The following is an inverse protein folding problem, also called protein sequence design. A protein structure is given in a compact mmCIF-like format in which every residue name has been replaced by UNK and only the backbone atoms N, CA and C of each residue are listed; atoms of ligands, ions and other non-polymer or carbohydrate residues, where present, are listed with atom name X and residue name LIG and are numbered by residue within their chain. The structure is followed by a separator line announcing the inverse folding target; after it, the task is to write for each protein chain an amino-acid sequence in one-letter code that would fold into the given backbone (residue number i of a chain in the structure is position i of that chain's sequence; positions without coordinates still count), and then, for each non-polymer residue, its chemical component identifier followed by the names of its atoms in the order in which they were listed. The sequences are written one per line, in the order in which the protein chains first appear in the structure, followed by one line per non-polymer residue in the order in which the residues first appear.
data_IF_579066735851
#
_entry.id   IF_579066735851
#
_cell.length_a   1.000
_cell.length_b   1.000
_cell.length_c   1.000
_cell.angle_alpha   90.00
_cell.angle_beta   90.00
_cell.angle_gamma   90.00
#
_symmetry.space_group_name_H-M   'P 1'
#
loop_
_entity.id
_entity.type
_entity.pdbx_description
1 polymer ?
#
# COMPACT_ATOMS: atom_id res chain seq x y z
N UNK A 1 -8.76 -32.32 -6.36
CA UNK A 1 -8.53 -30.61 -5.43
C UNK A 1 -9.68 -29.67 -6.38
N UNK A 2 -10.80 -29.59 -6.07
CA UNK A 2 -11.65 -27.87 -5.98
C UNK A 2 -10.46 -27.11 -5.66
N UNK A 3 -10.72 -26.03 -7.01
CA UNK A 3 -10.44 -24.81 -7.34
C UNK A 3 -11.65 -23.95 -6.47
N UNK A 4 -10.98 -23.08 -5.53
CA UNK A 4 -11.68 -22.06 -4.91
C UNK A 4 -11.05 -20.57 -4.98
N UNK A 5 -12.01 -19.69 -5.24
CA UNK A 5 -11.51 -18.74 -5.94
C UNK A 5 -11.23 -17.85 -4.59
N UNK A 6 -10.02 -16.62 -4.95
CA UNK A 6 -9.34 -16.47 -3.88
C UNK A 6 -9.93 -15.14 -3.01
N UNK A 7 -10.93 -14.84 -3.84
CA UNK A 7 -11.90 -13.44 -3.62
C UNK A 7 -12.83 -13.46 -2.79
N UNK A 8 -14.00 -14.59 -3.20
CA UNK A 8 -15.40 -14.97 -2.70
C UNK A 8 -15.50 -16.34 -1.81
N UNK A 9 -14.21 -17.61 -2.03
CA UNK A 9 -14.37 -18.46 -1.84
C UNK A 9 -15.02 -19.51 -2.35
N UNK A 10 -16.03 -19.32 -3.32
CA UNK A 10 -16.68 -20.26 -3.94
C UNK A 10 -16.18 -20.59 -5.37
N UNK A 11 -16.76 -22.48 -5.73
CA UNK A 11 -16.11 -22.99 -6.42
C UNK A 11 -16.04 -22.44 -7.78
N UNK A 12 -15.04 -22.20 -8.52
CA UNK A 12 -14.75 -21.40 -9.16
C UNK A 12 -13.24 -20.55 -9.52
N UNK A 13 -12.46 -20.07 -10.64
CA UNK A 13 -11.24 -20.05 -11.21
C UNK A 13 -11.48 -18.51 -10.95
N UNK A 14 -10.79 -18.11 -9.86
CA UNK A 14 -10.63 -16.40 -9.79
C UNK A 14 -10.93 -15.22 -10.81
N UNK A 15 -10.70 -15.92 -11.93
CA UNK A 15 -10.59 -14.44 -12.96
C UNK A 15 -12.39 -14.61 -13.69
N UNK A 16 -13.24 -15.90 -13.67
CA UNK A 16 -14.29 -15.94 -13.88
C UNK A 16 -15.05 -15.51 -12.91
N UNK A 17 -14.79 -14.86 -11.59
CA UNK A 17 -15.62 -14.53 -10.26
C UNK A 17 -16.67 -13.35 -10.80
N UNK A 18 -17.44 -13.37 -10.60
CA UNK A 18 -18.63 -12.78 -10.13
C UNK A 18 -18.77 -11.27 -9.80
N UNK A 19 -18.06 -11.66 -8.61
CA UNK A 19 -17.82 -10.32 -7.62
C UNK A 19 -16.75 -9.44 -7.55
N UNK A 20 -16.03 -9.54 -9.17
CA UNK A 20 -14.72 -9.13 -9.32
C UNK A 20 -14.78 -7.99 -9.75
N UNK A 21 -16.02 -7.25 -10.21
CA UNK A 21 -16.62 -5.96 -10.48
C UNK A 21 -17.46 -5.31 -9.83
N UNK A 22 -18.15 -6.14 -8.31
CA UNK A 22 -18.98 -5.84 -7.51
C UNK A 22 -17.98 -4.78 -6.77
N UNK A 23 -17.97 -3.12 -6.21
CA UNK A 23 -17.44 -2.66 -5.27
C UNK A 23 -17.73 -2.64 -3.78
N UNK A 24 -19.03 -3.41 -3.62
CA UNK A 24 -20.48 -3.70 -2.97
C UNK A 24 -19.92 -5.17 -2.20
N UNK A 25 -18.88 -5.98 -2.56
CA UNK A 25 -18.49 -7.17 -2.49
C UNK A 25 -17.44 -7.46 -1.15
N UNK A 26 -18.03 -7.86 0.03
CA UNK A 26 -17.04 -8.10 0.94
C UNK A 26 -16.15 -9.48 0.88
N UNK A 27 -14.85 -9.28 0.48
CA UNK A 27 -14.29 -10.49 -0.44
C UNK A 27 -14.27 -11.56 1.22
N UNK A 28 -14.22 -12.98 0.69
CA UNK A 28 -14.15 -14.06 1.63
C UNK A 28 -12.72 -14.70 1.37
N UNK A 29 -12.22 -15.06 2.62
CA UNK A 29 -10.81 -15.93 2.78
C UNK A 29 -10.83 -17.52 2.46
N UNK A 30 -10.54 -17.72 1.59
CA UNK A 30 -10.61 -19.06 1.02
C UNK A 30 -9.85 -20.22 1.92
N UNK A 31 -8.76 -19.55 2.97
CA UNK A 31 -8.07 -20.13 4.10
C UNK A 31 -8.95 -20.21 5.25
N UNK A 32 -9.30 -19.43 5.63
CA UNK A 32 -10.13 -19.30 6.88
C UNK A 32 -11.63 -18.38 7.21
N UNK A 33 -11.94 -18.34 5.70
CA UNK A 33 -13.35 -17.68 5.96
C UNK A 33 -13.99 -16.15 6.34
N UNK A 34 -13.20 -15.35 6.74
CA UNK A 34 -13.17 -14.46 7.16
C UNK A 34 -13.22 -12.88 5.93
N UNK A 35 -13.57 -11.91 6.50
CA UNK A 35 -14.30 -10.77 5.45
C UNK A 35 -12.47 -9.89 5.14
N UNK A 36 -12.20 -10.93 4.25
CA UNK A 36 -10.72 -10.23 3.55
C UNK A 36 -10.42 -11.71 2.16
N UNK A 37 -9.16 -11.04 1.67
CA UNK A 37 -9.03 -11.92 0.80
C UNK A 37 -7.83 -12.75 1.04
N UNK A 38 -7.34 -14.41 0.51
CA UNK A 38 -6.55 -15.03 1.10
C UNK A 38 -5.11 -14.65 1.38
N UNK A 39 -4.46 -13.22 0.73
CA UNK A 39 -3.40 -12.57 0.67
C UNK A 39 -3.45 -12.10 1.67
N UNK A 40 -4.49 -11.80 2.36
CA UNK A 40 -4.10 -10.71 3.87
C UNK A 40 -3.01 -11.81 5.15
N UNK A 41 -2.50 -10.59 4.95
CA UNK A 41 -1.47 -10.87 5.90
C UNK A 41 -1.68 -11.37 7.23
N UNK A 42 -2.70 -10.66 7.83
CA UNK A 42 -3.12 -10.77 9.72
C UNK A 42 -4.05 -11.87 9.80
N UNK A 43 -4.29 -12.58 7.98
CA UNK A 43 -5.17 -14.31 8.03
C UNK A 43 -4.48 -15.26 9.53
N UNK A 44 -5.15 -15.99 10.48
CA UNK A 44 -4.77 -16.56 11.03
C UNK A 44 -4.06 -17.92 10.81
N UNK A 45 -4.78 -18.27 9.42
CA UNK A 45 -4.52 -19.24 8.16
C UNK A 45 -3.42 -19.01 7.45
N UNK A 46 -2.96 -17.88 7.58
CA UNK A 46 -1.76 -17.24 6.72
C UNK A 46 -0.38 -18.28 6.55
N UNK A 47 -0.10 -18.94 5.32
CA UNK A 47 0.84 -19.69 5.38
C UNK A 47 2.29 -18.88 6.25
N UNK A 48 2.55 -19.69 6.98
CA UNK A 48 4.15 -19.56 7.79
C UNK A 48 4.85 -20.16 6.98
N UNK A 49 6.07 -19.55 5.84
CA UNK A 49 7.37 -20.12 5.38
C UNK A 49 8.26 -19.89 6.37
N UNK A 50 8.20 -21.17 7.09
CA UNK A 50 9.43 -21.29 7.62
C UNK A 50 10.85 -21.33 6.86
N UNK A 51 11.82 -20.60 6.90
CA UNK A 51 13.06 -20.69 6.89
C UNK A 51 13.41 -21.79 6.68
N UNK A 52 13.74 -22.44 5.77
CA UNK A 52 14.28 -23.94 5.35
C UNK A 52 15.30 -23.59 5.19
N UNK A 53 16.50 -23.93 6.70
CA UNK A 53 17.89 -23.70 6.45
C UNK A 53 18.59 -24.22 5.23
N UNK A 54 19.11 -23.60 4.14
CA UNK A 54 20.24 -24.15 3.35
C UNK A 54 19.64 -25.05 2.92
N UNK A 55 19.29 -25.24 2.22
CA UNK A 55 18.82 -26.12 1.08
C UNK A 55 19.55 -25.53 -0.45
N UNK A 56 19.96 -26.06 -0.85
CA UNK A 56 21.24 -25.31 -2.10
C UNK A 56 19.97 -24.39 -2.42
N UNK A 57 20.06 -22.80 -2.65
CA UNK A 57 19.27 -22.14 -3.66
C UNK A 57 19.62 -22.42 -5.24
N UNK A 58 18.29 -23.03 -5.79
CA UNK A 58 18.43 -22.82 -7.26
C UNK A 58 20.01 -22.46 -7.98
N UNK A 59 20.04 -21.57 -7.53
CA UNK A 59 21.52 -21.03 -8.30
C UNK A 59 22.99 -21.70 -7.82
N UNK A 60 22.54 -22.38 -6.47
CA UNK A 60 23.95 -23.41 -6.70
C UNK A 60 24.00 -24.39 -7.17
N UNK A 61 23.05 -24.87 -7.25
CA UNK A 61 22.76 -25.79 -8.52
C UNK A 61 23.53 -25.40 -9.65
N UNK A 62 22.97 -24.97 -10.30
CA UNK A 62 23.68 -24.01 -11.29
C UNK A 62 25.12 -23.60 -11.25
N UNK A 63 26.02 -23.77 -10.47
CA UNK A 63 27.40 -23.27 -10.28
C UNK A 63 27.86 -24.65 -9.84
N UNK A 64 27.64 -25.49 -9.13
CA UNK A 64 28.07 -27.00 -9.23
C UNK A 64 28.04 -27.47 -11.12
N UNK A 65 27.15 -27.03 -12.15
CA UNK A 65 28.03 -27.53 -13.17
C UNK A 65 28.54 -26.80 -14.41
N UNK A 66 29.06 -26.05 -13.86
CA UNK A 66 30.78 -25.47 -14.19
C UNK A 66 31.87 -25.95 -13.72
N UNK A 67 32.08 -26.79 -14.30
CA UNK A 67 33.43 -27.31 -14.80
C UNK A 67 33.69 -28.15 -16.30
N UNK A 68 34.98 -28.22 -16.60
CA UNK A 68 34.30 -27.59 -17.98
C UNK A 68 34.93 -28.87 -18.85
N UNK A 69 33.76 -28.58 -20.05
CA UNK A 69 34.27 -29.12 -21.84
C UNK A 69 34.08 -28.41 -22.63
N UNK A 70 35.09 -28.67 -23.23
CA UNK A 70 36.19 -27.43 -24.20
C UNK A 70 34.98 -27.45 -25.44
N UNK A 71 35.58 -26.66 -26.70
CA UNK A 71 34.91 -26.07 -27.95
C UNK A 71 33.83 -25.43 -28.18
N UNK A 72 33.51 -24.15 -28.70
CA UNK A 72 34.84 -23.36 -29.89
C UNK A 72 33.99 -22.25 -30.53
N UNK A 73 34.10 -20.95 -30.44
CA UNK A 73 34.34 -20.23 -31.88
C UNK A 73 33.16 -18.83 -30.84
N UNK A 74 34.12 -17.42 -30.44
CA UNK A 74 34.07 -16.74 -30.81
C UNK A 74 33.47 -15.48 -31.25
N UNK A 75 33.48 -13.96 -31.81
CA UNK A 75 33.18 -13.44 -30.22
C UNK A 75 32.84 -11.77 -31.69
N UNK A 76 32.45 -10.23 -30.82
CA UNK A 76 32.43 -8.91 -31.17
C UNK A 76 32.38 -8.64 -30.21
N UNK A 77 33.00 -7.49 -29.65
CA UNK A 77 33.67 -6.23 -29.77
C UNK A 77 32.67 -5.18 -29.43
N UNK A 78 32.73 -3.92 -29.16
CA UNK A 78 33.54 -3.36 -27.46
C UNK A 78 33.51 -2.12 -27.76
N UNK A 79 33.67 -1.02 -26.50
CA UNK A 79 33.44 -0.22 -26.31
C UNK A 79 33.81 0.34 -24.95
N UNK A 80 34.71 0.92 -24.13
CA UNK A 80 35.88 1.49 -23.86
C UNK A 80 35.03 2.65 -22.82
N UNK A 81 35.93 2.58 -21.32
CA UNK A 81 35.68 3.26 -20.64
C UNK A 81 36.17 4.93 -19.81
N UNK A 82 35.91 5.52 -19.14
CA UNK A 82 35.23 6.96 -18.22
C UNK A 82 35.91 8.40 -18.63
N UNK A 83 35.60 9.07 -18.10
CA UNK A 83 36.87 9.56 -16.80
C UNK A 83 36.26 10.27 -15.03
N UNK A 84 37.36 9.87 -14.73
CA UNK A 84 37.00 10.90 -13.15
C UNK A 84 37.62 11.83 -13.04
N UNK A 85 36.46 12.61 -11.85
CA UNK A 85 38.00 13.66 -11.14
C UNK A 85 36.80 14.61 -10.01
N UNK A 86 36.80 14.05 -8.66
CA UNK A 86 37.45 14.78 -7.64
C UNK A 86 36.71 16.40 -7.33
N UNK A 87 36.90 16.42 -5.82
CA UNK A 87 36.31 17.67 -5.22
C UNK A 87 36.18 17.82 -4.06
N UNK A 88 37.42 17.96 -3.05
CA UNK A 88 36.79 18.12 -1.80
C UNK A 88 37.01 19.73 -0.53
N UNK A 89 36.22 20.11 0.07
CA UNK A 89 36.18 21.05 1.46
C UNK A 89 35.51 20.76 2.11
N UNK A 90 35.93 20.45 3.62
CA UNK A 90 35.56 20.94 5.23
C UNK A 90 35.63 21.87 5.59
N UNK A 91 34.64 22.07 6.31
CA UNK A 91 34.63 22.64 7.79
C UNK A 91 33.62 23.07 8.07
N UNK A 92 32.86 22.63 9.79
CA UNK A 92 32.57 23.64 10.42
C UNK A 92 30.51 23.06 11.14
N UNK A 93 30.85 21.91 12.04
CA UNK A 93 29.96 22.04 13.06
C UNK A 93 29.50 22.84 13.93
N UNK A 94 28.14 23.49 14.49
CA UNK A 94 28.19 22.93 15.35
C UNK A 94 26.08 22.32 15.88
N UNK A 95 25.71 21.04 16.64
CA UNK A 95 25.01 21.57 18.02
C UNK A 95 23.43 21.41 16.90
N UNK A 96 23.00 19.96 17.23
CA UNK A 96 21.98 19.46 18.93
C UNK A 96 20.74 18.84 18.33
N UNK A 97 20.92 17.78 19.86
CA UNK A 97 19.21 17.47 19.62
C UNK A 97 18.73 15.71 19.37
N UNK A 98 19.65 14.83 19.69
CA UNK A 98 18.85 13.43 19.82
C UNK A 98 17.48 13.25 19.84
N UNK A 99 16.50 13.11 19.26
CA UNK A 99 15.66 12.41 19.10
C UNK A 99 15.38 10.72 18.70
N UNK A 100 15.10 9.69 19.49
CA UNK A 100 15.13 8.18 19.41
C UNK A 100 14.62 8.01 17.80
N UNK A 101 15.94 7.15 17.00
CA UNK A 101 15.66 6.40 16.15
C UNK A 101 14.88 5.17 16.40
N UNK A 102 13.74 5.53 15.76
CA UNK A 102 13.01 4.05 16.16
C UNK A 102 13.30 3.74 14.57
N UNK A 103 13.78 2.34 14.56
CA UNK A 103 13.45 1.13 13.55
C UNK A 103 12.55 1.55 12.43
N UNK A 104 12.37 2.21 11.46
CA UNK A 104 10.49 2.01 10.66
C UNK A 104 10.95 1.01 9.40
N UNK A 105 9.63 0.39 9.90
CA UNK A 105 9.88 -1.13 8.55
C UNK A 105 9.79 -0.25 7.31
N UNK A 106 10.86 -1.07 6.44
CA UNK A 106 11.14 -0.47 5.20
C UNK A 106 9.87 -1.20 4.06
N UNK A 107 8.50 -0.86 4.28
CA UNK A 107 7.79 -1.11 3.86
C UNK A 107 5.99 -0.13 3.78
N UNK A 108 6.89 0.93 3.86
CA UNK A 108 5.36 2.22 3.27
C UNK A 108 6.16 2.66 1.53
N UNK A 109 5.90 2.03 0.70
CA UNK A 109 6.03 2.38 -0.23
C UNK A 109 4.77 3.65 -0.52
N UNK A 110 4.81 4.76 0.38
CA UNK A 110 3.61 5.50 -0.13
C UNK A 110 4.01 6.39 -1.27
N UNK A 111 3.19 5.94 -2.23
CA UNK A 111 3.80 7.20 -3.85
C UNK A 111 3.28 8.28 -3.08
N UNK A 112 4.33 9.55 -4.02
CA UNK A 112 4.25 10.87 -3.54
C UNK A 112 2.88 10.97 -3.86
N UNK A 113 2.48 10.96 -4.83
CA UNK A 113 1.22 11.08 -5.59
C UNK A 113 -0.20 10.93 -4.53
N UNK A 114 -0.65 9.27 -3.75
CA UNK A 114 -1.60 9.18 -3.47
C UNK A 114 -1.53 10.01 -2.21
N UNK A 115 -0.04 10.33 -1.47
CA UNK A 115 0.17 11.45 -0.27
C UNK A 115 -0.27 12.75 -0.52
N UNK A 116 0.15 13.15 -1.77
CA UNK A 116 -0.50 14.81 -2.56
C UNK A 116 -1.88 14.89 -2.74
N UNK A 117 -2.62 13.64 -2.88
CA UNK A 117 -3.90 13.26 -2.99
C UNK A 117 -4.51 13.35 -2.15
N UNK A 118 -4.07 13.07 -0.83
CA UNK A 118 -5.03 12.66 0.24
C UNK A 118 -4.31 14.26 0.99
N UNK A 119 -3.11 15.09 0.84
CA UNK A 119 -3.10 16.31 1.46
C UNK A 119 -4.39 17.18 0.74
N UNK A 120 -4.26 17.26 -0.46
CA UNK A 120 -5.21 17.95 -1.14
C UNK A 120 -6.82 17.70 -0.70
N UNK A 121 -6.82 16.31 -0.01
CA UNK A 121 -8.25 16.11 0.32
C UNK A 121 -8.31 16.84 1.88
N UNK A 122 -7.29 16.57 2.31
CA UNK A 122 -7.24 17.11 3.67
C UNK A 122 -7.39 18.48 3.53
N UNK A 123 -6.82 19.31 2.99
CA UNK A 123 -7.07 20.79 2.91
C UNK A 123 -8.65 21.18 2.31
N UNK A 124 -9.23 20.18 1.38
CA UNK A 124 -10.63 20.35 0.83
C UNK A 124 -11.80 20.06 1.74
N UNK A 125 -10.94 19.08 2.83
CA UNK A 125 -12.06 19.04 4.36
C UNK A 125 -12.37 19.96 5.39
N UNK A 126 -10.40 20.30 5.57
CA UNK A 126 -10.59 21.48 6.16
C UNK A 126 -11.47 23.17 5.78
N UNK A 127 -11.63 23.14 4.33
CA UNK A 127 -12.16 24.75 3.90
C UNK A 127 -13.75 24.40 3.88
N UNK A 128 -14.11 22.74 4.19
CA UNK A 128 -15.62 22.60 4.35
C UNK A 128 -15.69 22.51 5.82
N UNK A 129 -14.92 22.37 6.60
CA UNK A 129 -15.53 22.39 7.96
C UNK A 129 -14.95 23.76 8.50
N UNK A 130 -14.69 24.65 7.76
CA UNK A 130 -14.15 26.15 7.98
C UNK A 130 -15.42 27.04 7.76
N UNK A 131 -16.48 26.42 6.70
CA UNK A 131 -17.83 27.12 6.57
C UNK A 131 -18.40 26.38 7.57
N UNK A 132 -18.28 25.32 8.36
CA UNK A 132 -19.63 24.84 9.25
C UNK A 132 -18.83 25.06 10.62
N UNK A 133 -18.79 25.81 11.30
CA UNK A 133 -17.85 25.64 12.54
C UNK A 133 -18.50 24.84 13.34
N UNK A 134 -19.87 24.77 13.82
CA UNK A 134 -20.11 23.52 14.99
C UNK A 134 -20.96 22.15 14.01
N UNK A 135 -20.34 21.72 13.01
CA UNK A 135 -20.49 20.83 12.70
C UNK A 135 -21.38 19.77 13.51
N UNK A 136 -20.26 19.22 14.35
CA UNK A 136 -21.00 18.19 15.21
C UNK A 136 -22.74 18.04 16.02
N UNK A 137 -22.88 20.05 16.52
CA UNK A 137 -24.21 20.06 17.05
C UNK A 137 -25.49 20.01 16.02
N UNK A 138 -24.73 20.76 14.38
CA UNK A 138 -25.68 21.14 12.92
C UNK A 138 -26.31 19.31 13.07
N UNK A 139 -25.04 18.21 12.98
CA UNK A 139 -25.49 16.81 12.74
C UNK A 139 -26.34 16.51 13.54
N UNK A 140 -26.26 17.04 14.73
CA UNK A 140 -27.06 16.61 16.27
C UNK A 140 -28.38 16.80 16.01
N UNK A 141 -28.66 18.42 15.39
CA UNK A 141 -30.41 19.03 15.01
C UNK A 141 -30.62 18.44 13.55
N UNK A 142 -29.75 18.09 13.18
CA UNK A 142 -30.43 17.56 11.59
C UNK A 142 -31.01 15.55 11.69
N UNK A 143 -30.22 15.43 12.88
CA UNK A 143 -30.49 13.78 12.89
C UNK A 143 -31.88 13.91 14.07
N UNK A 144 -32.24 14.55 15.00
CA UNK A 144 -33.43 14.85 15.29
C UNK A 144 -34.52 15.37 14.32
N UNK A 145 -34.19 15.65 13.34
CA UNK A 145 -35.03 16.39 12.09
C UNK A 145 -35.53 15.19 11.14
N UNK A 146 -36.95 14.84 11.17
CA UNK A 146 -37.37 14.07 10.17
C UNK A 146 -37.30 14.91 8.75
N UNK A 147 -37.76 15.88 8.69
CA UNK A 147 -38.14 16.16 7.68
C UNK A 147 -37.08 17.32 6.47
N UNK A 148 -36.78 16.56 5.51
CA UNK A 148 -35.39 17.04 4.73
C UNK A 148 -35.51 18.32 4.16
N UNK A 149 -36.55 18.63 4.33
CA UNK A 149 -35.96 20.45 3.89
C UNK A 149 -35.95 21.39 4.89
N UNK A 150 -36.52 21.06 6.43
CA UNK A 150 -36.06 21.41 7.78
C UNK A 150 -34.38 21.15 7.87
N UNK A 151 -33.93 20.13 7.55
CA UNK A 151 -32.41 19.59 7.30
C UNK A 151 -31.65 21.05 6.38
N UNK A 152 -31.99 20.64 5.42
CA UNK A 152 -31.12 21.70 4.36
C UNK A 152 -31.40 23.17 5.15
N UNK A 153 -32.40 23.60 5.64
CA UNK A 153 -32.61 24.77 6.28
C UNK A 153 -31.35 24.83 7.70
N UNK A 154 -31.82 23.96 8.34
CA UNK A 154 -30.25 23.96 9.46
C UNK A 154 -29.11 24.03 8.96
N UNK A 155 -28.91 23.13 7.91
CA UNK A 155 -27.47 23.60 7.26
C UNK A 155 -27.15 24.72 6.37
N UNK A 156 -28.19 25.30 5.88
CA UNK A 156 -27.91 26.78 5.29
C UNK A 156 -28.09 27.93 6.37
N UNK A 157 -28.29 27.49 7.42
CA UNK A 157 -28.36 28.88 8.62
C UNK A 157 -26.92 28.54 9.39
N UNK A 158 -26.29 27.70 9.11
CA UNK A 158 -24.92 27.21 10.05
C UNK A 158 -24.09 27.58 9.30
N UNK A 159 -24.02 27.49 7.78
CA UNK A 159 -23.36 28.04 6.81
C UNK A 159 -23.26 29.57 6.52
N UNK A 160 -24.48 30.74 7.29
CA UNK A 160 -24.84 32.05 6.75
C UNK A 160 -24.54 32.39 7.85
N UNK A 161 -24.23 32.30 9.34
CA UNK A 161 -24.00 32.39 10.67
C UNK A 161 -22.66 33.19 10.81
N UNK A 162 -22.00 33.50 9.91
CA UNK A 162 -20.68 33.90 10.01
C UNK A 162 -20.84 35.25 9.10
#
# INVERSE_FOLDING_TARGET
MTVKCVLCAEEHDSRTCPNKRNPEFTPKCANCGGPHTASYRGCPNFPKIKKVSTEKTFASVLKERKQPSTATMKPLNQGIQPPTSSGTTDTGLPHSQELATIPLPAEFQINKEELADLFRLLKQIQLIMAKVPNVKQTLTEMEKTEDPYNKLFILSEEMNGT
#
